data_IF_763668646621
#
_entry.id   IF_763668646621
#
_cell.length_a   1.000
_cell.length_b   1.000
_cell.length_c   1.000
_cell.angle_alpha   90.00
_cell.angle_beta   90.00
_cell.angle_gamma   90.00
#
_symmetry.space_group_name_H-M   'P 1'
#
loop_
_entity.id
_entity.type
_entity.pdbx_description
1 polymer ?
#
# COMPACT_ATOMS: atom_id res chain seq x y z
N UNK A 1 -15.09 -18.42 -5.65
CA UNK A 1 -14.34 -16.99 -5.31
C UNK A 1 -12.91 -17.01 -5.04
N UNK A 2 -11.99 -16.69 -6.02
CA UNK A 2 -10.91 -16.14 -6.31
C UNK A 2 -10.73 -14.78 -5.51
N UNK A 3 -10.67 -14.60 -4.52
CA UNK A 3 -10.07 -13.85 -3.47
C UNK A 3 -9.01 -13.42 -4.37
N UNK A 4 -8.70 -12.23 -5.15
CA UNK A 4 -7.52 -11.42 -5.66
C UNK A 4 -6.61 -11.57 -4.12
N UNK A 5 -5.18 -12.61 -4.37
CA UNK A 5 -4.45 -12.68 -3.42
C UNK A 5 -3.19 -11.59 -3.85
N UNK A 6 -3.03 -10.18 -2.68
CA UNK A 6 -1.72 -9.72 -2.51
C UNK A 6 -0.41 -10.47 -1.97
N UNK A 7 0.21 -10.54 -3.67
CA UNK A 7 1.92 -10.66 -3.37
C UNK A 7 2.81 -9.58 -2.67
N UNK A 8 3.61 -10.53 -2.15
CA UNK A 8 4.63 -9.83 -1.01
C UNK A 8 5.66 -9.98 -1.70
N UNK A 9 6.68 -9.05 -1.87
CA UNK A 9 8.38 -9.38 -1.76
C UNK A 9 8.26 -9.33 0.25
N UNK A 10 10.13 -9.97 0.37
CA UNK A 10 10.23 -10.32 1.55
C UNK A 10 10.29 -8.42 1.94
N UNK A 11 11.09 -7.67 1.87
CA UNK A 11 10.90 -6.62 2.26
C UNK A 11 9.49 -5.98 2.55
N UNK A 12 8.90 -6.02 1.54
CA UNK A 12 7.56 -5.24 1.72
C UNK A 12 6.83 -5.74 3.15
N UNK A 13 7.10 -6.69 3.01
CA UNK A 13 5.87 -7.72 3.98
C UNK A 13 6.93 -7.62 5.44
N UNK A 14 8.06 -7.32 5.60
CA UNK A 14 8.93 -6.84 7.10
C UNK A 14 8.49 -5.19 7.18
N UNK A 15 8.52 -4.36 6.45
CA UNK A 15 7.63 -3.40 6.59
C UNK A 15 6.68 -3.21 7.12
N UNK A 16 5.24 -4.09 6.22
CA UNK A 16 4.24 -3.98 6.68
C UNK A 16 4.17 -4.53 8.58
N UNK A 17 4.39 -5.42 8.48
CA UNK A 17 4.46 -6.60 9.35
C UNK A 17 5.03 -5.75 10.55
N UNK A 18 5.73 -4.56 10.44
CA UNK A 18 5.87 -3.44 11.37
C UNK A 18 4.81 -2.87 12.19
N UNK A 19 4.29 -1.99 10.71
CA UNK A 19 3.21 -1.54 11.19
C UNK A 19 2.06 -2.08 11.57
N UNK A 20 1.99 -3.57 11.59
CA UNK A 20 0.96 -4.25 12.64
C UNK A 20 1.34 -4.53 13.99
N UNK A 21 2.76 -5.13 13.67
CA UNK A 21 3.11 -5.39 15.49
C UNK A 21 2.83 -3.60 16.58
N UNK A 22 3.57 -2.61 15.59
CA UNK A 22 3.47 -1.66 16.39
C UNK A 22 1.99 -0.89 16.84
N UNK A 23 1.18 -1.34 15.70
CA UNK A 23 -1.07 -1.60 16.08
C UNK A 23 -1.01 -2.56 17.61
N UNK A 24 -0.23 -3.63 17.71
CA UNK A 24 -0.56 -4.50 18.49
C UNK A 24 0.22 -4.15 19.76
N UNK A 25 1.58 -3.92 19.57
CA UNK A 25 2.26 -3.59 21.34
C UNK A 25 2.71 -2.32 21.15
N UNK A 26 2.22 -1.41 20.47
CA UNK A 26 2.66 -0.29 20.48
C UNK A 26 4.20 -0.14 19.89
N UNK A 27 4.31 1.32 19.43
CA UNK A 27 5.45 1.92 18.51
C UNK A 27 6.64 1.96 19.59
N UNK A 28 6.44 2.34 21.09
CA UNK A 28 7.46 2.14 21.75
C UNK A 28 7.91 0.91 22.36
N UNK A 29 7.60 -0.55 22.41
CA UNK A 29 7.31 -1.51 23.35
C UNK A 29 8.05 -2.92 21.60
N UNK A 30 7.68 -2.46 20.53
CA UNK A 30 8.14 -3.43 19.63
C UNK A 30 9.11 -2.30 19.17
N UNK A 31 10.64 -3.49 18.82
CA UNK A 31 11.84 -2.84 18.38
C UNK A 31 12.39 -3.68 17.38
N UNK A 32 12.74 -2.85 15.87
CA UNK A 32 12.81 -4.29 14.94
C UNK A 32 14.81 -4.01 15.07
N UNK A 33 15.26 -5.66 14.59
CA UNK A 33 16.59 -6.12 14.61
C UNK A 33 17.03 -5.94 13.23
N UNK A 34 18.14 -4.85 12.94
CA UNK A 34 18.65 -4.76 11.47
C UNK A 34 19.42 -5.28 11.08
N UNK A 35 19.20 -6.37 9.89
CA UNK A 35 20.07 -7.76 9.57
C UNK A 35 21.59 -7.03 8.91
N UNK A 36 21.81 -5.83 8.87
CA UNK A 36 22.63 -5.48 7.55
C UNK A 36 23.89 -5.60 8.48
N UNK A 37 24.27 -5.65 9.67
CA UNK A 37 25.78 -5.83 10.36
C UNK A 37 25.47 -7.03 11.57
N UNK A 38 25.67 -7.91 10.65
CA UNK A 38 26.24 -9.08 11.20
C UNK A 38 25.04 -10.07 11.50
N UNK A 39 24.07 -10.06 10.55
CA UNK A 39 22.49 -11.05 11.08
C UNK A 39 21.74 -10.51 11.76
N UNK A 40 20.69 -10.69 12.09
CA UNK A 40 19.40 -10.44 13.25
C UNK A 40 19.22 -11.57 13.79
N UNK A 41 20.33 -12.90 14.33
CA UNK A 41 19.74 -13.88 15.52
C UNK A 41 18.75 -14.73 14.95
N UNK A 42 18.31 -14.38 13.85
CA UNK A 42 16.84 -15.34 13.39
C UNK A 42 15.29 -14.59 14.33
N UNK A 43 15.54 -13.49 14.25
CA UNK A 43 14.69 -12.14 14.49
C UNK A 43 14.27 -11.10 13.98
N UNK A 44 13.74 -10.76 13.28
CA UNK A 44 13.44 -9.22 13.07
C UNK A 44 12.79 -8.29 13.69
N UNK A 45 12.13 -8.43 15.04
CA UNK A 45 11.06 -7.60 15.47
C UNK A 45 11.65 -8.73 17.24
N UNK A 46 10.81 -7.48 18.27
CA UNK A 46 11.05 -8.24 19.57
C UNK A 46 10.62 -7.29 20.59
N UNK A 47 9.46 -7.62 21.42
CA UNK A 47 9.04 -6.99 22.15
C UNK A 47 8.99 -7.47 23.61
N UNK A 48 9.55 -6.75 24.60
CA UNK A 48 10.57 -7.21 25.82
C UNK A 48 9.05 -7.01 26.80
N UNK A 49 8.36 -5.91 26.44
CA UNK A 49 6.93 -5.99 27.72
C UNK A 49 6.07 -7.11 27.79
N UNK A 50 5.83 -7.91 26.16
CA UNK A 50 4.67 -9.24 26.38
C UNK A 50 5.54 -10.78 26.42
N UNK A 51 7.04 -10.27 26.20
CA UNK A 51 7.59 -11.16 25.92
C UNK A 51 8.05 -11.97 24.74
N UNK A 52 7.90 -11.61 23.60
CA UNK A 52 7.72 -12.55 22.37
C UNK A 52 8.88 -11.60 21.34
N UNK A 53 8.85 -12.84 20.41
CA UNK A 53 9.87 -12.17 19.34
C UNK A 53 9.42 -12.64 18.22
N UNK A 54 9.90 -12.37 17.05
CA UNK A 54 9.21 -11.98 15.47
C UNK A 54 9.77 -12.45 14.54
N UNK A 55 9.63 -13.50 13.82
CA UNK A 55 10.38 -13.90 12.52
C UNK A 55 9.42 -13.91 11.25
N UNK A 56 9.70 -12.39 10.54
CA UNK A 56 8.81 -12.20 9.15
C UNK A 56 9.33 -13.59 7.61
N UNK A 57 8.45 -13.81 7.24
CA UNK A 57 8.38 -14.75 6.29
C UNK A 57 7.31 -14.45 5.09
N UNK A 58 7.85 -13.75 3.90
CA UNK A 58 6.70 -13.85 2.71
C UNK A 58 7.62 -15.05 2.04
N UNK A 59 6.48 -16.05 1.25
CA UNK A 59 6.86 -16.81 0.46
C UNK A 59 6.74 -16.55 -1.03
N UNK A 60 7.45 -16.36 -1.83
CA UNK A 60 7.39 -16.10 -3.36
C UNK A 60 5.98 -16.69 -4.53
N UNK A 61 5.74 -16.09 -4.33
CA UNK A 61 4.57 -16.69 -4.78
C UNK A 61 4.25 -16.54 -6.54
N UNK A 62 3.14 -16.99 -7.91
CA UNK A 62 2.48 -18.25 -7.13
C UNK A 62 2.94 -19.42 -6.53
N UNK A 63 2.82 -20.16 -5.67
CA UNK A 63 2.98 -21.44 -4.98
C UNK A 63 1.63 -22.18 -4.51
N UNK A 64 1.92 -24.10 -4.99
CA UNK A 64 1.05 -24.95 -3.60
C UNK A 64 1.04 -24.58 -2.35
N UNK A 65 0.05 -25.64 -1.63
CA UNK A 65 -0.15 -25.37 -0.33
C UNK A 65 1.21 -25.89 0.07
N UNK A 66 1.58 -26.79 -0.49
CA UNK A 66 2.38 -28.08 0.26
C UNK A 66 3.66 -27.43 0.25
N UNK A 67 4.33 -26.51 -0.69
CA UNK A 67 5.74 -25.97 -1.03
C UNK A 67 5.71 -24.83 -0.21
N UNK A 68 4.67 -24.10 0.08
CA UNK A 68 4.12 -23.17 1.41
C UNK A 68 4.41 -23.61 2.13
N UNK A 69 3.84 -24.63 2.72
CA UNK A 69 3.98 -24.95 4.43
C UNK A 69 5.65 -25.76 4.43
N UNK A 70 6.38 -26.42 3.45
CA UNK A 70 7.33 -26.58 3.42
C UNK A 70 8.37 -25.06 3.65
N UNK A 71 8.20 -24.91 2.81
CA UNK A 71 8.96 -23.25 3.12
C UNK A 71 8.98 -22.58 4.32
N UNK A 72 7.80 -22.59 4.69
CA UNK A 72 7.49 -22.05 6.36
C UNK A 72 8.17 -22.89 7.16
N UNK A 73 8.02 -24.27 7.04
CA UNK A 73 8.93 -24.92 8.29
C UNK A 73 9.92 -25.21 8.37
N UNK A 74 10.91 -25.05 6.96
CA UNK A 74 12.13 -24.50 7.07
C UNK A 74 12.28 -23.61 7.16
N UNK A 75 11.93 -22.50 7.53
CA UNK A 75 11.87 -21.05 7.77
C UNK A 75 11.91 -20.85 9.54
N UNK A 76 11.23 -21.23 10.02
CA UNK A 76 10.98 -22.08 11.31
C UNK A 76 12.18 -22.60 11.93
N UNK A 77 12.25 -24.07 11.39
CA UNK A 77 14.01 -24.63 11.58
C UNK A 77 14.99 -23.76 11.94
N UNK A 78 15.26 -23.15 10.79
CA UNK A 78 16.19 -22.74 10.31
C UNK A 78 16.66 -21.38 11.08
N UNK A 79 15.57 -20.50 11.77
CA UNK A 79 15.83 -19.57 12.25
C UNK A 79 15.67 -19.83 13.61
N UNK A 80 14.73 -20.68 14.53
CA UNK A 80 14.86 -21.06 15.72
C UNK A 80 16.43 -21.80 15.89
N UNK A 81 17.07 -22.12 14.47
CA UNK A 81 18.49 -22.34 15.13
C UNK A 81 19.79 -21.32 15.01
N UNK A 82 19.45 -20.60 14.93
CA UNK A 82 20.02 -19.21 14.66
C UNK A 82 19.82 -18.48 16.05
N UNK A 83 18.17 -18.65 16.83
CA UNK A 83 17.99 -18.15 18.00
C UNK A 83 18.65 -18.84 18.84
N UNK A 84 18.67 -19.65 19.02
CA UNK A 84 19.85 -21.08 20.23
C UNK A 84 20.93 -20.62 20.14
N UNK A 85 21.61 -20.53 18.68
CA UNK A 85 23.28 -20.39 18.81
C UNK A 85 23.59 -19.38 19.13
N UNK A 86 22.74 -18.41 19.09
CA UNK A 86 22.91 -16.40 19.71
C UNK A 86 22.32 -16.49 20.88
N UNK A 87 21.80 -16.90 21.95
CA UNK A 87 21.02 -17.77 23.19
C UNK A 87 21.29 -16.30 23.93
N UNK A 88 22.58 -16.00 24.28
CA UNK A 88 23.44 -14.95 25.32
C UNK A 88 23.02 -13.30 24.70
N UNK A 89 23.54 -13.00 23.30
CA UNK A 89 23.49 -11.81 22.69
C UNK A 89 21.16 -12.00 22.65
N UNK A 90 20.91 -12.86 22.35
CA UNK A 90 19.50 -12.53 22.16
C UNK A 90 18.89 -12.24 23.68
N UNK A 91 19.08 -12.74 24.91
CA UNK A 91 18.83 -12.28 26.23
C UNK A 91 19.21 -11.03 26.46
N UNK A 92 20.45 -10.64 26.01
CA UNK A 92 20.60 -9.31 26.16
C UNK A 92 19.79 -7.88 25.76
N UNK A 93 19.00 -8.56 23.91
CA UNK A 93 18.22 -7.62 24.15
C UNK A 93 16.75 -7.77 24.84
N UNK A 94 16.40 -8.80 25.37
CA UNK A 94 15.43 -9.35 26.24
C UNK A 94 15.59 -8.53 27.50
N UNK A 95 16.98 -7.94 28.01
CA UNK A 95 17.46 -7.39 29.53
C UNK A 95 17.48 -8.41 30.21
N UNK A 96 17.83 -9.45 29.57
CA UNK A 96 17.64 -10.84 30.62
C UNK A 96 16.06 -11.76 30.74
N UNK A 97 15.21 -11.03 30.21
CA UNK A 97 13.98 -11.73 30.67
C UNK A 97 14.14 -12.64 29.39
N UNK A 98 13.51 -13.93 30.24
CA UNK A 98 12.90 -15.45 29.01
C UNK A 98 12.10 -14.57 27.88
N UNK A 99 11.86 -15.17 27.00
CA UNK A 99 11.27 -14.88 25.89
C UNK A 99 10.30 -16.39 26.09
N UNK A 100 8.69 -15.78 26.01
CA UNK A 100 7.35 -16.60 26.06
C UNK A 100 7.31 -16.96 24.72
N UNK A 101 7.07 -16.00 23.60
CA UNK A 101 6.98 -16.63 22.21
C UNK A 101 8.33 -16.38 21.11
N UNK A 102 7.85 -17.61 20.26
CA UNK A 102 8.66 -16.96 19.13
C UNK A 102 7.53 -16.82 17.81
N UNK A 103 6.82 -16.64 17.01
CA UNK A 103 6.16 -16.02 16.19
C UNK A 103 7.21 -16.14 14.38
N UNK A 104 6.30 -16.90 13.78
CA UNK A 104 6.56 -16.85 12.29
C UNK A 104 5.75 -15.72 11.80
N UNK A 105 5.35 -14.69 11.56
CA UNK A 105 4.80 -14.10 10.38
C UNK A 105 4.82 -13.98 9.66
N UNK A 106 3.63 -14.32 8.72
CA UNK A 106 3.66 -14.76 7.36
C UNK A 106 2.51 -14.41 6.12
N UNK A 107 2.31 -13.90 5.44
CA UNK A 107 1.20 -13.44 4.44
C UNK A 107 -0.18 -14.19 4.37
N UNK A 108 0.29 -15.73 4.18
CA UNK A 108 -1.00 -16.63 4.93
C UNK A 108 -0.55 -17.84 4.88
N UNK A 109 -1.23 -18.28 5.81
CA UNK A 109 -1.25 -19.78 6.70
C UNK A 109 -2.31 -20.88 6.57
N UNK A 110 -1.85 -21.92 5.71
CA UNK A 110 -3.60 -22.29 4.93
C UNK A 110 -3.01 -24.07 4.86
N UNK A 111 -2.65 -24.24 6.04
CA UNK A 111 -1.95 -25.87 5.94
C UNK A 111 -1.64 -25.97 7.17
N UNK A 112 -2.13 -26.88 7.96
CA UNK A 112 -2.08 -27.41 9.57
C UNK A 112 -0.55 -28.14 9.68
N UNK A 113 -0.64 -28.36 8.63
CA UNK A 113 0.95 -29.22 9.10
C UNK A 113 2.47 -28.39 9.50
N UNK A 114 2.29 -27.05 9.16
CA UNK A 114 3.02 -25.72 10.19
C UNK A 114 2.59 -25.52 11.27
N UNK A 115 0.90 -25.39 11.90
CA UNK A 115 0.83 -25.91 13.47
C UNK A 115 1.45 -27.16 13.84
N UNK A 116 1.61 -27.99 13.25
CA UNK A 116 2.10 -29.71 13.84
C UNK A 116 3.45 -29.58 13.82
N UNK A 117 4.10 -28.88 12.99
CA UNK A 117 5.73 -28.80 13.18
C UNK A 117 5.57 -26.99 14.17
N UNK A 118 5.09 -26.64 14.44
CA UNK A 118 5.30 -25.10 15.42
C UNK A 118 4.97 -25.85 16.72
N UNK A 119 3.93 -26.83 16.86
CA UNK A 119 4.36 -27.71 18.23
C UNK A 119 5.36 -28.70 18.63
N UNK A 120 5.83 -29.23 17.13
CA UNK A 120 7.06 -29.85 17.84
C UNK A 120 8.13 -29.11 17.97
N UNK A 121 8.66 -28.47 17.79
CA UNK A 121 9.37 -27.03 17.30
C UNK A 121 9.04 -26.23 19.04
N UNK A 122 8.12 -26.09 19.39
CA UNK A 122 7.92 -25.83 21.10
C UNK A 122 8.32 -26.96 22.21
N UNK A 123 7.65 -28.24 21.34
CA UNK A 123 8.38 -28.83 22.48
C UNK A 123 10.11 -29.55 22.64
N UNK A 124 10.42 -29.05 21.57
CA UNK A 124 12.18 -29.33 20.97
C UNK A 124 12.73 -28.14 21.67
N UNK A 125 12.19 -26.81 22.16
CA UNK A 125 12.89 -25.51 22.75
C UNK A 125 12.65 -25.75 24.25
N UNK A 126 11.52 -26.55 24.65
CA UNK A 126 11.34 -26.44 26.12
C UNK A 126 12.22 -27.73 26.51
N UNK A 127 13.00 -28.76 26.07
CA UNK A 127 13.51 -30.11 26.09
C UNK A 127 15.21 -29.26 26.49
N UNK A 128 14.90 -28.47 25.49
CA UNK A 128 16.73 -27.88 25.43
C UNK A 128 16.69 -27.36 27.27
N UNK A 129 15.78 -26.64 27.45
CA UNK A 129 15.79 -26.26 29.76
C UNK A 129 17.27 -25.08 29.34
N UNK A 130 16.84 -24.04 28.49
CA UNK A 130 17.99 -22.94 28.37
C UNK A 130 16.99 -21.49 29.44
N UNK A 131 17.76 -20.72 29.80
CA UNK A 131 17.45 -19.56 30.71
C UNK A 131 16.63 -18.84 29.94
N UNK A 132 17.41 -18.51 28.73
CA UNK A 132 16.82 -17.61 27.76
C UNK A 132 15.66 -17.49 27.24
N UNK A 133 14.81 -18.61 27.15
CA UNK A 133 13.77 -19.47 26.64
C UNK A 133 12.97 -19.43 28.10
N UNK A 134 11.24 -18.59 28.14
CA UNK A 134 10.24 -19.65 29.29
C UNK A 134 10.71 -20.97 29.10
N UNK A 135 10.02 -22.01 30.47
CA UNK A 135 9.92 -22.96 30.84
C UNK A 135 8.52 -23.26 29.93
N UNK A 136 7.94 -22.36 29.40
CA UNK A 136 5.79 -22.21 29.07
C UNK A 136 6.64 -21.74 27.27
N UNK A 137 7.68 -21.57 26.93
CA UNK A 137 7.93 -20.75 25.53
C UNK A 137 7.04 -21.87 24.21
N UNK A 138 6.55 -20.79 23.45
CA UNK A 138 5.79 -21.42 22.20
C UNK A 138 6.27 -20.74 20.89
N UNK A 139 6.25 -21.51 20.14
CA UNK A 139 6.78 -21.56 18.77
C UNK A 139 5.27 -21.29 18.31
N UNK A 140 5.19 -20.43 17.14
CA UNK A 140 3.92 -19.82 16.91
C UNK A 140 3.54 -19.56 15.67
N UNK A 141 2.71 -20.02 14.48
CA UNK A 141 2.53 -18.70 13.27
C UNK A 141 1.42 -18.09 13.29
N UNK A 142 1.40 -16.87 12.87
CA UNK A 142 0.20 -15.90 12.85
C UNK A 142 0.60 -15.33 11.18
N UNK A 143 -1.04 -15.04 10.09
CA UNK A 143 -1.33 -14.83 9.46
C UNK A 143 -2.15 -13.33 10.00
N UNK A 144 -2.12 -12.55 8.39
CA UNK A 144 -3.12 -11.65 8.55
C UNK A 144 -4.91 -11.77 8.99
N UNK A 145 -5.17 -12.69 9.45
CA UNK A 145 -6.13 -12.75 10.06
C UNK A 145 -5.98 -12.93 12.04
N UNK A 146 -4.60 -13.01 11.90
CA UNK A 146 -4.35 -12.74 13.54
C UNK A 146 -4.72 -11.54 13.73
N UNK A 147 -4.74 -10.17 12.97
CA UNK A 147 -4.76 -9.17 13.57
C UNK A 147 -6.57 -8.02 13.19
N UNK A 148 -6.88 -7.03 14.08
CA UNK A 148 -8.02 -6.30 13.84
C UNK A 148 -7.23 -5.78 12.21
N UNK A 149 -8.89 -5.72 11.36
CA UNK A 149 -8.99 -5.56 10.23
C UNK A 149 -8.44 -3.91 10.19
N UNK A 150 -9.40 -3.45 11.11
CA UNK A 150 -8.79 -1.78 11.03
C UNK A 150 -6.89 -1.33 11.18
N UNK A 151 -6.11 -2.46 11.30
CA UNK A 151 -5.18 -2.38 11.84
C UNK A 151 -4.45 -2.68 10.25
N UNK A 152 -4.91 -4.01 9.93
CA UNK A 152 -4.49 -4.05 8.16
C UNK A 152 -4.82 -2.94 7.55
N UNK A 153 -5.58 -2.69 7.56
CA UNK A 153 -6.05 -1.55 6.65
C UNK A 153 -5.29 0.00 6.78
N UNK A 154 -4.77 0.25 8.12
CA UNK A 154 -3.58 1.30 8.13
C UNK A 154 -2.70 0.92 7.43
N UNK A 155 -1.63 -0.31 7.86
CA UNK A 155 -0.82 -0.64 7.50
C UNK A 155 -0.51 -0.78 6.22
N UNK A 156 -1.85 -1.22 5.29
CA UNK A 156 -1.36 -1.04 4.06
C UNK A 156 -1.18 0.10 3.43
N UNK A 157 -1.90 1.53 3.77
CA UNK A 157 -1.90 2.62 3.17
C UNK A 157 -0.36 3.33 4.14
N UNK A 158 0.12 2.59 4.42
CA UNK A 158 1.63 2.49 5.07
C UNK A 158 3.19 2.27 3.89
N UNK A 159 2.48 1.16 3.39
CA UNK A 159 3.51 0.45 1.93
C UNK A 159 3.15 1.51 0.67
N UNK A 160 3.02 2.34 0.98
CA UNK A 160 2.40 3.19 -0.71
C UNK A 160 3.14 3.99 -0.96
N UNK A 161 4.01 2.92 -1.60
CA UNK A 161 6.05 3.32 -2.58
C UNK A 161 5.88 3.34 -2.87
N UNK A 162 4.91 3.24 -4.21
CA UNK A 162 4.56 3.76 -5.27
C UNK A 162 4.53 5.33 -5.49
N UNK A 163 5.71 6.33 -4.93
CA UNK A 163 6.01 7.75 -5.79
C UNK A 163 6.60 7.82 -6.97
N UNK A 164 5.68 8.42 -7.61
CA UNK A 164 6.35 8.77 -9.06
C UNK A 164 6.89 10.66 -9.18
N UNK A 165 8.23 11.08 -9.56
CA UNK A 165 8.65 12.62 -9.53
C UNK A 165 8.10 12.60 -11.11
N UNK A 166 7.14 13.24 -11.68
CA UNK A 166 7.44 14.24 -13.06
C UNK A 166 7.59 15.91 -12.78
N UNK A 167 8.43 16.02 -13.53
CA UNK A 167 8.76 17.63 -13.64
C UNK A 167 7.00 18.07 -13.85
N UNK A 168 6.84 19.03 -13.42
CA UNK A 168 5.71 19.86 -13.60
C UNK A 168 5.83 20.73 -14.99
N UNK A 169 5.13 20.60 -16.30
CA UNK A 169 4.75 21.38 -17.72
C UNK A 169 5.67 23.10 -17.22
N UNK A 170 6.59 23.24 -18.25
CA UNK A 170 6.79 24.57 -17.99
C UNK A 170 6.19 25.06 -18.97
N UNK A 171 6.26 26.27 -18.77
CA UNK A 171 5.30 27.44 -19.81
C UNK A 171 5.38 27.18 -21.48
N UNK A 172 6.75 27.09 -21.82
CA UNK A 172 6.66 26.62 -22.91
C UNK A 172 6.46 25.40 -23.82
N UNK A 173 6.40 24.41 -22.71
CA UNK A 173 5.78 23.09 -22.95
C UNK A 173 3.72 23.49 -22.82
N UNK A 174 3.48 23.83 -21.89
CA UNK A 174 2.26 24.45 -21.86
C UNK A 174 1.83 25.14 -23.00
N UNK A 175 2.41 26.36 -23.54
CA UNK A 175 2.33 27.03 -25.24
C UNK A 175 2.30 26.38 -26.15
N UNK A 176 3.06 25.49 -26.36
CA UNK A 176 3.35 24.38 -27.48
C UNK A 176 2.00 23.48 -27.49
N UNK A 177 1.76 22.88 -26.68
CA UNK A 177 0.65 21.92 -25.86
C UNK A 177 -0.78 22.89 -26.61
N UNK A 178 -0.56 23.94 -25.85
CA UNK A 178 -2.45 25.08 -26.49
C UNK A 178 -1.95 25.18 -27.89
N UNK A 179 -0.88 25.56 -28.87
CA UNK A 179 -1.07 25.89 -30.17
C UNK A 179 -1.34 24.46 -31.01
N UNK A 180 -1.29 23.39 -30.20
CA UNK A 180 -1.35 21.86 -30.76
C UNK A 180 -3.32 21.56 -30.66
N UNK A 181 -3.64 22.32 -29.67
CA UNK A 181 -4.89 21.76 -29.04
C UNK A 181 -5.74 22.71 -28.88
N UNK A 182 -6.11 23.79 -29.62
CA UNK A 182 -6.82 24.59 -30.02
C UNK A 182 -8.48 24.34 -29.43
N UNK A 183 -8.82 23.19 -30.31
CA UNK A 183 -10.04 22.68 -30.13
C UNK A 183 -10.41 22.58 -28.24
N UNK A 184 -9.99 21.44 -27.86
CA UNK A 184 -9.52 21.44 -26.62
C UNK A 184 -10.19 22.19 -25.60
N UNK A 185 -8.75 23.17 -25.38
CA UNK A 185 -8.59 24.46 -25.30
C UNK A 185 -10.27 25.36 -25.24
N UNK A 186 -10.73 25.49 -26.83
CA UNK A 186 -12.33 26.27 -26.49
C UNK A 186 -13.22 25.22 -25.62
N UNK A 187 -12.98 23.77 -25.89
CA UNK A 187 -13.81 22.97 -24.57
C UNK A 187 -13.85 23.76 -23.39
N UNK A 188 -12.79 23.78 -23.16
CA UNK A 188 -12.19 23.74 -21.53
C UNK A 188 -12.37 25.25 -21.25
N UNK A 189 -12.33 25.82 -21.69
CA UNK A 189 -12.65 27.52 -21.79
C UNK A 189 -14.02 27.79 -21.85
N UNK A 190 -14.80 26.95 -22.51
CA UNK A 190 -16.25 26.75 -23.06
C UNK A 190 -17.20 26.83 -21.43
N UNK A 191 -16.32 25.41 -20.94
CA UNK A 191 -16.94 24.68 -19.84
C UNK A 191 -16.74 25.58 -18.61
N UNK A 192 -15.43 25.78 -18.47
CA UNK A 192 -15.21 26.26 -17.34
C UNK A 192 -15.39 27.70 -16.85
N UNK A 193 -15.83 28.42 -17.70
CA UNK A 193 -16.61 29.44 -17.83
C UNK A 193 -17.70 29.80 -16.97
N UNK A 194 -18.41 28.75 -17.07
CA UNK A 194 -19.80 28.05 -16.42
C UNK A 194 -19.60 28.16 -14.68
N UNK A 195 -17.94 27.88 -14.23
CA UNK A 195 -17.72 27.98 -12.59
C UNK A 195 -16.83 29.15 -12.51
N UNK A 196 -15.77 29.47 -12.95
CA UNK A 196 -15.07 30.62 -12.89
C UNK A 196 -15.45 31.86 -12.97
N UNK A 197 -14.91 32.65 -12.28
CA UNK A 197 -15.30 34.19 -12.59
C UNK A 197 -14.59 34.42 -13.95
N UNK A 198 -14.99 35.79 -14.57
CA UNK A 198 -14.37 36.07 -15.90
C UNK A 198 -13.21 36.24 -15.67
N UNK A 199 -12.54 37.33 -14.46
CA UNK A 199 -10.90 37.50 -14.25
C UNK A 199 -10.37 36.40 -13.73
N UNK A 200 -10.96 34.82 -13.54
CA UNK A 200 -10.29 33.81 -13.00
C UNK A 200 -10.09 33.12 -14.37
N UNK A 201 -10.77 33.29 -14.89
CA UNK A 201 -10.99 31.95 -16.21
C UNK A 201 -9.91 31.96 -17.06
N UNK A 202 -8.73 32.90 -17.28
CA UNK A 202 -7.79 32.03 -18.08
C UNK A 202 -6.48 31.17 -17.04
N UNK A 203 -6.39 31.77 -15.61
CA UNK A 203 -5.64 31.56 -14.87
C UNK A 203 -6.66 29.88 -14.63
N UNK A 204 -7.64 29.42 -14.47
CA UNK A 204 -8.34 28.25 -14.28
C UNK A 204 -8.18 27.04 -15.43
N UNK A 205 -7.94 27.38 -16.81
CA UNK A 205 -7.88 26.99 -17.60
C UNK A 205 -6.60 26.70 -18.09
N UNK A 206 -5.52 27.36 -17.86
CA UNK A 206 -4.06 26.96 -17.65
C UNK A 206 -4.05 25.91 -16.28
N UNK A 207 -4.25 26.13 -15.18
CA UNK A 207 -3.69 24.82 -14.27
C UNK A 207 -4.72 23.96 -14.50
N UNK A 208 -6.08 23.58 -15.75
CA UNK A 208 -6.69 22.29 -16.16
C UNK A 208 -5.91 21.65 -17.16
N UNK A 209 -5.06 22.80 -17.55
CA UNK A 209 -4.14 22.01 -18.68
C UNK A 209 -2.71 21.58 -18.18
N UNK A 210 -2.28 22.65 -17.23
CA UNK A 210 -1.28 22.12 -16.88
C UNK A 210 -1.47 20.39 -15.84
N UNK A 211 -2.19 20.06 -15.19
CA UNK A 211 -3.07 19.04 -14.43
C UNK A 211 -3.07 18.22 -15.46
N UNK A 212 -4.01 18.27 -16.67
CA UNK A 212 -3.96 17.36 -17.46
C UNK A 212 -2.21 16.63 -18.08
N UNK A 213 -1.78 17.82 -18.52
CA UNK A 213 -0.31 17.63 -19.37
C UNK A 213 0.44 16.30 -17.66
N UNK A 214 0.67 16.74 -16.61
CA UNK A 214 0.85 16.35 -15.37
C UNK A 214 0.63 14.83 -14.99
N UNK A 215 -0.58 14.41 -14.90
CA UNK A 215 -1.63 13.67 -14.99
C UNK A 215 -1.28 12.43 -16.17
N UNK A 216 -0.98 12.96 -17.14
CA UNK A 216 -0.22 11.73 -18.38
C UNK A 216 0.98 11.36 -18.04
N UNK A 217 2.07 12.49 -17.55
CA UNK A 217 3.43 12.05 -17.40
C UNK A 217 3.20 11.06 -16.16
N UNK A 218 2.48 11.45 -15.52
CA UNK A 218 2.29 10.59 -14.16
C UNK A 218 2.20 8.72 -14.82
N UNK A 219 0.66 8.83 -15.59
CA UNK A 219 -0.05 7.83 -16.08
C UNK A 219 1.19 6.98 -17.22
N UNK A 220 2.24 7.61 -17.94
CA UNK A 220 2.55 6.87 -18.81
C UNK A 220 3.89 6.17 -17.67
N UNK A 221 4.60 7.42 -16.78
CA UNK A 221 5.52 6.96 -15.73
C UNK A 221 4.81 5.85 -14.77
N UNK A 222 3.91 5.74 -14.61
CA UNK A 222 3.17 4.14 -14.20
C UNK A 222 3.01 3.64 -15.00
N UNK A 223 2.72 3.42 -16.01
CA UNK A 223 2.46 2.54 -17.09
C UNK A 223 4.04 1.38 -17.12
N UNK A 224 5.30 2.40 -17.39
CA UNK A 224 6.89 1.87 -17.47
C UNK A 224 7.26 0.98 -16.34
N UNK A 225 6.61 1.79 -15.47
CA UNK A 225 7.97 1.61 -13.96
C UNK A 225 6.44 0.36 -12.98
N UNK A 226 5.26 0.65 -13.51
CA UNK A 226 4.39 -0.68 -12.76
C UNK A 226 2.68 -0.85 -13.57
N UNK A 227 3.00 -1.68 -14.95
CA UNK A 227 1.68 -1.90 -15.66
C UNK A 227 0.53 -2.25 -15.33
N UNK A 228 0.98 -3.05 -14.55
CA UNK A 228 -0.15 -3.48 -13.15
C UNK A 228 -0.92 -2.61 -12.49
N UNK A 229 -0.38 -1.79 -11.83
CA UNK A 229 -0.97 -0.48 -11.04
C UNK A 229 -1.40 0.45 -11.96
N UNK A 230 -0.92 0.34 -13.36
CA UNK A 230 -1.27 1.49 -14.36
C UNK A 230 -2.50 0.57 -14.88
N UNK A 231 -3.09 -0.41 -15.18
CA UNK A 231 -4.38 -1.02 -15.59
C UNK A 231 -5.08 -0.98 -14.49
N UNK A 232 -4.95 -1.09 -13.10
CA UNK A 232 -6.11 -0.99 -12.01
C UNK A 232 -6.74 0.80 -12.22
N UNK A 233 -5.43 1.40 -11.78
CA UNK A 233 -5.59 2.87 -12.04
C UNK A 233 -6.93 3.33 -12.91
N UNK A 234 -6.20 2.80 -14.33
CA UNK A 234 -6.68 3.13 -16.01
C UNK A 234 -8.49 2.26 -15.67
N UNK A 235 -8.49 1.26 -15.40
CA UNK A 235 -9.44 0.51 -15.12
C UNK A 235 -10.82 1.45 -14.49
N UNK A 236 -10.74 2.13 -13.11
CA UNK A 236 -11.17 3.12 -12.09
C UNK A 236 -11.63 4.04 -12.95
N UNK A 237 -10.42 4.82 -13.39
CA UNK A 237 -10.96 6.28 -14.46
C UNK A 237 -11.53 5.48 -15.21
N UNK A 238 -11.79 4.46 -16.25
CA UNK A 238 -12.97 4.23 -17.50
C UNK A 238 -13.98 4.13 -16.74
N UNK A 239 -14.23 3.21 -15.42
CA UNK A 239 -15.34 3.03 -14.88
C UNK A 239 -15.76 4.27 -14.57
N UNK A 240 -15.64 5.21 -13.82
CA UNK A 240 -15.99 6.39 -13.51
C UNK A 240 -16.50 6.90 -14.88
N UNK A 241 -15.81 7.06 -16.10
CA UNK A 241 -16.15 7.97 -17.27
C UNK A 241 -17.40 7.54 -17.41
N UNK A 242 -17.42 6.06 -17.88
CA UNK A 242 -18.58 5.67 -18.62
C UNK A 242 -20.06 5.89 -17.40
N UNK A 243 -19.44 5.93 -15.51
CA UNK A 243 -20.76 6.48 -15.22
C UNK A 243 -21.40 7.45 -14.99
N UNK A 244 -19.92 8.83 -15.67
CA UNK A 244 -20.06 10.38 -15.89
C UNK A 244 -21.26 10.40 -17.28
N UNK A 245 -20.24 9.66 -18.67
CA UNK A 245 -21.39 9.59 -19.93
C UNK A 245 -22.40 9.19 -19.41
N UNK A 246 -22.76 7.84 -18.76
CA UNK A 246 -24.05 7.44 -18.86
C UNK A 246 -25.08 8.18 -17.90
N UNK A 247 -24.83 8.76 -16.69
CA UNK A 247 -26.08 9.02 -15.74
C UNK A 247 -25.74 10.35 -15.30
N UNK A 248 -24.79 11.14 -15.97
CA UNK A 248 -24.63 12.60 -15.83
C UNK A 248 -23.56 12.53 -14.17
N UNK A 249 -22.84 14.33 -14.23
CA UNK A 249 -22.57 14.15 -12.89
C UNK A 249 -23.55 14.10 -11.64
N UNK A 250 -23.20 13.79 -10.67
CA UNK A 250 -24.03 13.77 -9.42
C UNK A 250 -24.66 15.53 -9.38
N UNK A 251 -26.00 15.49 -9.18
CA UNK A 251 -26.61 16.82 -8.35
C UNK A 251 -25.63 17.60 -7.27
N UNK A 252 -25.15 18.77 -7.48
CA UNK A 252 -24.25 18.91 -6.31
C UNK A 252 -24.85 20.22 -6.70
N UNK A 253 -25.14 21.48 -5.53
CA UNK A 253 -25.59 23.05 -6.13
C UNK A 253 -24.82 23.42 -7.14
N UNK A 254 -23.51 24.00 -6.80
CA UNK A 254 -22.97 25.18 -7.28
C UNK A 254 -22.39 24.26 -8.37
N UNK A 255 -22.22 24.71 -9.54
CA UNK A 255 -21.02 23.98 -10.49
C UNK A 255 -19.72 23.48 -9.94
N UNK A 256 -19.40 24.08 -8.57
CA UNK A 256 -17.63 24.33 -8.13
C UNK A 256 -18.14 23.06 -7.35
N UNK A 257 -19.30 22.85 -6.63
CA UNK A 257 -19.84 21.89 -5.68
C UNK A 257 -19.77 20.40 -7.11
N UNK A 258 -20.49 20.39 -7.73
CA UNK A 258 -20.34 19.05 -8.80
C UNK A 258 -18.97 18.47 -8.94
N UNK A 259 -17.88 19.52 -8.99
CA UNK A 259 -16.47 19.51 -9.57
C UNK A 259 -15.78 18.50 -8.83
N UNK A 260 -15.98 19.26 -7.30
CA UNK A 260 -15.43 18.76 -6.17
C UNK A 260 -15.75 17.58 -5.64
N UNK A 261 -17.30 17.28 -5.80
CA UNK A 261 -18.21 15.91 -5.97
C UNK A 261 -17.58 14.98 -6.97
N UNK A 262 -17.21 15.11 -7.94
CA UNK A 262 -16.71 14.46 -8.97
C UNK A 262 -14.70 14.33 -8.81
N UNK A 263 -14.28 14.93 -8.23
CA UNK A 263 -13.22 14.72 -8.10
C UNK A 263 -12.86 14.26 -6.66
N UNK A 264 -13.01 14.35 -5.89
CA UNK A 264 -13.31 13.32 -4.76
C UNK A 264 -14.31 11.62 -4.62
N UNK A 265 -14.58 11.71 -5.39
CA UNK A 265 -15.04 10.30 -5.70
C UNK A 265 -14.47 9.57 -6.52
N UNK A 266 -13.33 10.18 -7.71
CA UNK A 266 -12.47 9.69 -8.18
C UNK A 266 -11.41 9.27 -7.68
N UNK A 267 -10.98 10.38 -6.54
CA UNK A 267 -9.76 10.20 -5.49
C UNK A 267 -9.81 8.63 -4.52
N UNK A 268 -10.92 8.29 -4.19
CA UNK A 268 -11.47 7.39 -3.15
C UNK A 268 -11.69 5.91 -4.62
N UNK A 269 -11.95 6.25 -5.62
CA UNK A 269 -12.08 5.09 -6.12
C UNK A 269 -10.46 4.66 -6.40
N UNK A 270 -9.87 6.02 -6.68
CA UNK A 270 -8.38 5.29 -7.24
C UNK A 270 -7.53 4.41 -5.69
N UNK A 271 -8.13 5.33 -4.72
CA UNK A 271 -7.41 4.58 -3.90
C UNK A 271 -7.59 3.04 -3.44
N UNK A 272 -9.00 2.80 -3.62
CA UNK A 272 -9.93 1.72 -3.21
C UNK A 272 -9.07 0.78 -4.84
N UNK A 273 -9.01 1.12 -5.68
CA UNK A 273 -8.16 0.24 -6.82
C UNK A 273 -6.48 0.16 -6.88
N UNK A 274 -5.67 1.16 -6.36
CA UNK A 274 -4.74 0.99 -6.37
C UNK A 274 -4.17 1.67 -4.98
N UNK A 275 -4.25 0.70 -3.51
CA UNK A 275 -3.53 1.57 -2.24
C UNK A 275 -2.20 1.61 -2.07
N UNK A 276 -1.53 0.79 -3.05
CA UNK A 276 -0.22 1.41 -2.97
C UNK A 276 0.41 2.31 -3.78
N UNK A 277 -0.77 3.38 -4.44
CA UNK A 277 0.25 4.22 -5.14
C UNK A 277 -0.12 5.83 -3.97
N UNK A 278 1.00 6.25 -4.06
CA UNK A 278 1.16 8.13 -3.08
C UNK A 278 -0.39 8.18 -3.07
N UNK A 279 -1.03 8.67 -1.96
CA UNK A 279 -1.95 9.53 -2.01
C UNK A 279 -1.50 10.77 -3.02
N UNK A 280 -0.52 11.49 -2.73
CA UNK A 280 -0.13 13.10 -3.91
C UNK A 280 -0.34 12.34 -5.46
N UNK A 281 0.10 11.24 -6.14
CA UNK A 281 0.14 11.01 -7.14
C UNK A 281 -1.14 10.53 -7.36
N UNK A 282 -1.78 10.22 -6.46
CA UNK A 282 -3.59 9.41 -6.82
C UNK A 282 -3.96 11.03 -7.34
N UNK A 283 -4.15 11.77 -6.35
CA UNK A 283 -4.53 13.01 -6.60
C UNK A 283 -4.14 13.96 -7.83
N UNK A 284 -2.90 13.63 -8.11
CA UNK A 284 -2.44 14.12 -9.38
C UNK A 284 -3.37 13.51 -10.61
N UNK A 285 -3.23 12.16 -10.50
CA UNK A 285 -3.68 11.67 -11.76
C UNK A 285 -5.38 12.00 -11.57
N UNK A 286 -6.06 12.08 -10.63
CA UNK A 286 -7.37 12.56 -10.83
C UNK A 286 -7.81 13.88 -10.92
N UNK A 287 -6.69 15.14 -10.83
CA UNK A 287 -6.70 16.25 -11.51
C UNK A 287 -6.37 15.86 -12.88
N UNK A 288 -5.59 15.47 -13.29
CA UNK A 288 -5.31 15.08 -14.78
C UNK A 288 -6.57 14.37 -15.34
N UNK A 289 -7.00 13.53 -15.13
CA UNK A 289 -7.94 12.65 -15.61
C UNK A 289 -9.59 13.95 -15.68
N UNK A 290 -9.79 14.44 -14.47
CA UNK A 290 -11.02 15.33 -14.28
C UNK A 290 -10.49 16.46 -15.81
N UNK A 291 -9.56 17.03 -15.69
CA UNK A 291 -9.04 17.82 -16.95
C UNK A 291 -9.19 17.90 -18.28
N UNK A 292 -8.95 15.78 -18.31
CA UNK A 292 -9.25 15.63 -19.30
C UNK A 292 -10.71 15.51 -19.62
N UNK A 293 -11.45 14.78 -19.12
CA UNK A 293 -12.72 14.73 -18.87
C UNK A 293 -13.65 15.97 -19.22
N UNK A 294 -13.11 17.12 -18.51
CA UNK A 294 -13.45 18.84 -19.07
C UNK A 294 -13.09 19.33 -20.76
N UNK A 295 -12.12 18.58 -20.72
CA UNK A 295 -11.66 18.73 -22.54
C UNK A 295 -11.48 18.30 -23.46
N UNK A 296 -12.46 16.56 -22.83
CA UNK A 296 -12.91 15.63 -24.46
C UNK A 296 -14.19 15.13 -24.23
N UNK A 297 -15.26 15.85 -22.95
CA UNK A 297 -16.73 15.54 -23.35
C UNK A 297 -17.12 14.82 -22.54
N UNK A 298 -16.96 14.20 -21.45
CA UNK A 298 -17.89 13.23 -20.37
C UNK A 298 -18.25 14.39 -19.59
N UNK A 299 -17.45 15.20 -18.90
CA UNK A 299 -17.88 16.57 -18.23
C UNK A 299 -18.74 17.72 -18.68
N UNK A 300 -19.47 18.29 -17.97
CA UNK A 300 -19.92 19.34 -18.42
C UNK A 300 -20.88 20.09 -17.04
N UNK A 301 -20.80 20.98 -16.99
CA UNK A 301 -21.61 22.22 -16.00
C UNK A 301 -23.25 22.74 -16.09
N UNK A 302 -24.64 22.87 -15.64
CA UNK A 302 -25.25 23.69 -15.81
C UNK A 302 -24.93 24.86 -16.11
N UNK A 303 -25.59 25.64 -16.96
CA UNK A 303 -25.55 26.59 -17.04
C UNK A 303 -25.58 27.08 -15.36
N UNK A 304 -24.79 28.68 -15.84
CA UNK A 304 -24.69 29.31 -14.23
C UNK A 304 -26.43 30.50 -14.52
N UNK A 305 -27.07 30.07 -13.60
CA UNK A 305 -28.57 31.41 -13.09
C UNK A 305 -27.78 32.22 -13.17
#
# INVERSE_FOLDING_TARGET
MMSARQVWSPDDWEIFSQALLQGRHGPLNVQKIPAAHKGDFGLDYYCTKDSVAYQCYAVEEPIDISTRADRQKKKITTDLKKLIKNESQVSKLFHGSPIGHWVLLVPLHDSKDVNLHCAKKTKDLRDLGTTSLDPSIEVVVQDLESFPRNSVTKGLSQLSNVTLSVPSPSEEELAAWAEGSLDLLSTATKKLRKRARPEDLDATVNEAVRSFIQGNALLDALRAGSPELHEKVMSAVRSRARRLEFAGPKPAGSPGEVLHSELDALISALQDAAPSLSSENTEQIAYGSISEWIMRCPLDFPNAQ
#
